data_IF_488735877045
#
_entry.id   IF_488735877045
#
_cell.length_a   1.000
_cell.length_b   1.000
_cell.length_c   1.000
_cell.angle_alpha   90.00
_cell.angle_beta   90.00
_cell.angle_gamma   90.00
#
_symmetry.space_group_name_H-M   'P 1'
#
loop_
_entity.id
_entity.type
_entity.pdbx_description
1 polymer ?
#
# COMPACT_ATOMS: atom_id res chain seq x y z
N UNK A 1 1.43 -5.66 11.61
CA UNK A 1 1.18 -6.40 10.66
C UNK A 1 1.94 -6.88 9.27
N UNK A 2 1.49 -8.08 8.50
CA UNK A 2 1.33 -8.27 6.99
C UNK A 2 0.73 -7.69 6.18
N UNK A 3 0.99 -7.68 5.71
CA UNK A 3 0.07 -7.05 4.17
C UNK A 3 0.84 -7.82 3.01
N UNK A 4 -0.10 -8.29 2.13
CA UNK A 4 -0.24 -9.05 1.19
C UNK A 4 -0.72 -8.23 0.03
N UNK A 5 0.21 -7.45 -1.25
CA UNK A 5 -0.55 -7.15 -2.36
C UNK A 5 -0.59 -8.02 -3.64
N UNK A 6 -1.93 -8.04 -4.07
CA UNK A 6 -1.95 -8.66 -5.40
C UNK A 6 -1.29 -7.94 -6.08
N UNK A 7 -1.06 -8.80 -7.45
CA UNK A 7 -0.86 -8.20 -9.35
C UNK A 7 -1.58 -7.17 -9.42
N UNK A 8 -0.94 -5.97 -9.95
CA UNK A 8 -1.92 -4.74 -10.13
C UNK A 8 -3.11 -4.93 -11.22
N UNK A 9 -2.26 -6.61 -11.98
CA UNK A 9 -3.01 -6.95 -13.19
C UNK A 9 -4.48 -7.10 -12.37
N UNK A 10 -4.64 -7.40 -11.49
CA UNK A 10 -6.16 -7.85 -10.58
C UNK A 10 -7.28 -6.75 -10.55
N UNK A 11 -6.61 -5.49 -11.01
CA UNK A 11 -7.64 -4.36 -10.75
C UNK A 11 -8.17 -3.62 -12.20
N UNK A 12 -7.80 -4.63 -13.23
CA UNK A 12 -8.36 -4.66 -14.56
C UNK A 12 -8.94 -5.28 -15.00
N UNK A 13 -8.75 -6.98 -14.31
CA UNK A 13 -9.54 -8.09 -14.35
C UNK A 13 -11.07 -7.61 -14.44
N UNK A 14 -11.91 -7.99 -16.19
CA UNK A 14 -13.66 -8.01 -15.42
C UNK A 14 -14.28 -8.82 -14.32
N UNK A 15 -13.39 -9.67 -13.93
CA UNK A 15 -14.11 -10.45 -12.67
C UNK A 15 -13.58 -10.14 -11.39
N UNK A 16 -12.97 -8.62 -11.39
CA UNK A 16 -12.57 -7.88 -10.01
C UNK A 16 -13.82 -7.38 -9.66
N UNK A 17 -14.14 -7.64 -8.80
CA UNK A 17 -15.62 -7.17 -7.46
C UNK A 17 -15.14 -5.61 -6.75
N UNK A 18 -15.26 -4.54 -7.25
CA UNK A 18 -14.45 -3.28 -6.77
C UNK A 18 -15.75 -3.35 -5.74
N UNK A 19 -16.74 -3.36 -5.26
CA UNK A 19 -17.50 -3.62 -4.32
C UNK A 19 -17.40 -4.29 -2.72
N UNK A 20 -17.11 -5.33 -3.45
CA UNK A 20 -16.61 -6.77 -2.44
C UNK A 20 -15.24 -6.27 -1.90
N UNK A 21 -14.24 -5.81 -2.58
CA UNK A 21 -13.21 -5.39 -2.68
C UNK A 21 -12.89 -4.61 -1.56
N UNK A 22 -13.78 -3.13 -1.78
CA UNK A 22 -13.69 -2.10 -0.81
C UNK A 22 -14.11 -2.67 0.52
N UNK A 23 -15.82 -3.48 0.61
CA UNK A 23 -16.34 -3.89 2.12
C UNK A 23 -15.03 -4.92 2.39
N UNK A 24 -14.06 -5.47 2.22
CA UNK A 24 -12.91 -6.40 2.76
C UNK A 24 -12.02 -5.13 3.65
N UNK A 25 -11.42 -4.27 2.88
CA UNK A 25 -10.48 -3.15 3.10
C UNK A 25 -11.41 -2.48 4.00
N UNK A 26 -12.38 -2.02 4.12
CA UNK A 26 -13.32 -1.34 4.99
C UNK A 26 -13.38 -2.58 6.44
N UNK A 27 -12.99 -3.52 6.50
CA UNK A 27 -13.26 -4.64 7.36
C UNK A 27 -11.98 -4.46 7.92
N UNK A 28 -10.67 -4.69 7.57
CA UNK A 28 -9.56 -5.10 7.42
C UNK A 28 -8.75 -3.96 7.95
N UNK A 29 -9.16 -2.59 7.51
CA UNK A 29 -8.62 -1.30 7.04
C UNK A 29 -9.73 0.02 7.52
N UNK A 30 -10.28 -0.28 9.01
CA UNK A 30 -10.88 0.67 9.04
C UNK A 30 -10.31 2.51 9.01
N UNK A 31 -11.21 3.21 8.37
CA UNK A 31 -10.59 4.59 8.00
C UNK A 31 -9.33 5.29 7.34
N UNK A 32 -8.77 3.46 6.06
CA UNK A 32 -7.95 3.94 5.28
C UNK A 32 -8.39 4.29 3.91
N UNK A 33 -10.00 4.05 3.70
CA UNK A 33 -10.58 4.43 2.27
C UNK A 33 -10.49 5.95 2.56
N UNK A 34 -11.14 6.45 3.42
CA UNK A 34 -11.02 8.03 3.51
C UNK A 34 -10.08 8.97 3.49
N UNK A 35 -9.10 7.99 3.60
CA UNK A 35 -7.52 8.80 3.37
C UNK A 35 -7.33 8.73 1.95
N UNK A 36 -7.40 7.78 0.88
CA UNK A 36 -7.42 7.30 -0.18
C UNK A 36 -7.52 8.72 -1.36
N UNK A 37 -6.96 8.93 -2.16
CA UNK A 37 -6.96 10.26 -3.44
C UNK A 37 -8.29 9.48 -4.40
N UNK A 38 -8.89 10.18 -4.63
CA UNK A 38 -10.19 9.90 -5.76
C UNK A 38 -9.57 10.10 -6.92
N UNK A 39 -8.59 10.89 -7.16
CA UNK A 39 -7.65 11.47 -8.70
C UNK A 39 -6.64 10.88 -8.44
N UNK A 40 -5.98 9.77 -7.66
CA UNK A 40 -5.08 9.56 -7.78
C UNK A 40 -5.04 7.88 -6.64
N UNK A 41 -5.36 6.65 -7.42
CA UNK A 41 -5.73 5.74 -7.29
C UNK A 41 -4.69 5.08 -6.06
N UNK A 42 -4.81 4.37 -5.02
CA UNK A 42 -3.38 3.75 -3.91
C UNK A 42 -2.92 5.20 -3.45
N UNK A 43 -2.89 6.34 -4.02
CA UNK A 43 -2.29 7.75 -2.85
C UNK A 43 -3.13 7.60 -1.84
N UNK A 44 -2.37 7.82 -0.77
CA UNK A 44 -2.92 8.41 0.52
C UNK A 44 -2.00 9.03 1.40
N UNK A 45 -2.22 9.59 2.19
CA UNK A 45 -1.33 9.88 3.56
C UNK A 45 -1.54 9.77 4.85
N UNK A 46 -1.00 9.21 5.93
CA UNK A 46 -1.47 8.84 7.35
C UNK A 46 -0.57 9.47 8.50
N UNK A 47 -1.22 10.27 9.06
CA UNK A 47 -0.14 10.68 10.48
C UNK A 47 0.12 9.70 11.01
N UNK A 48 1.74 8.80 10.39
CA UNK A 48 2.08 7.78 11.00
C UNK A 48 3.70 7.71 10.85
N UNK A 49 4.80 7.28 10.94
CA UNK A 49 5.35 6.54 11.45
C UNK A 49 5.57 5.31 10.77
N UNK A 50 5.88 4.94 9.81
CA UNK A 50 5.71 3.07 9.20
C UNK A 50 7.06 2.71 8.75
N UNK A 51 7.48 1.45 9.50
CA UNK A 51 9.03 1.08 9.29
C UNK A 51 8.10 -0.39 8.35
N UNK A 52 8.45 -0.56 6.80
CA UNK A 52 8.16 -1.24 5.92
C UNK A 52 9.11 -2.38 5.34
N UNK A 53 8.89 -3.43 5.38
CA UNK A 53 9.73 -4.73 5.29
C UNK A 53 9.22 -5.69 4.34
N UNK A 54 9.86 -5.43 2.92
CA UNK A 54 9.33 -6.41 1.93
C UNK A 54 9.91 -8.30 2.65
N UNK A 55 9.03 -8.85 2.56
CA UNK A 55 9.21 -10.06 2.94
C UNK A 55 9.77 -10.96 1.63
N UNK A 56 8.51 -11.24 0.85
CA UNK A 56 8.82 -12.10 -0.36
C UNK A 56 8.16 -11.06 -1.18
N UNK A 57 8.39 -11.79 -3.15
CA UNK A 57 8.29 -10.89 -3.83
C UNK A 57 8.52 -9.16 -4.45
N UNK A 58 8.10 -8.77 -5.17
CA UNK A 58 8.62 -7.46 -5.79
C UNK A 58 8.33 -6.64 -5.61
N UNK A 59 7.77 -4.79 -4.95
CA UNK A 59 6.97 -3.99 -4.82
C UNK A 59 7.78 -2.81 -5.79
N UNK A 60 6.65 -1.56 -6.02
CA UNK A 60 7.18 -0.42 -6.28
C UNK A 60 6.81 0.39 -5.07
N UNK A 61 7.33 1.32 -4.67
CA UNK A 61 6.93 2.59 -3.97
C UNK A 61 7.22 3.77 -4.92
N UNK A 62 5.90 4.47 -4.64
CA UNK A 62 5.42 5.67 -5.10
C UNK A 62 5.56 6.64 -3.77
N UNK A 63 6.25 7.80 -4.17
CA UNK A 63 6.17 8.85 -3.20
C UNK A 63 6.27 9.99 -4.18
N UNK A 64 4.79 11.02 -3.88
CA UNK A 64 4.58 12.39 -5.08
C UNK A 64 5.00 11.71 -6.17
N UNK A 65 5.73 12.03 -6.81
CA UNK A 65 6.13 11.56 -8.61
C UNK A 65 7.35 10.49 -8.39
N UNK A 66 7.97 11.01 -7.56
CA UNK A 66 9.20 9.47 -7.45
C UNK A 66 8.78 8.36 -7.70
N UNK A 67 9.63 7.39 -7.79
CA UNK A 67 9.35 5.72 -7.36
C UNK A 67 10.83 4.63 -7.43
N UNK A 68 10.30 4.12 -6.76
CA UNK A 68 12.29 2.79 -6.46
C UNK A 68 10.85 1.87 -6.51
N UNK A 69 11.60 0.76 -6.56
CA UNK A 69 11.55 -1.11 -6.79
C UNK A 69 12.24 -1.36 -5.56
N UNK A 70 11.62 -2.07 -4.73
CA UNK A 70 11.96 -2.65 -3.73
C UNK A 70 12.06 -4.17 -3.57
N UNK A 71 12.74 -5.07 -3.10
CA UNK A 71 13.16 -6.36 -3.13
C UNK A 71 13.26 -7.26 -1.92
N UNK A 72 13.11 -8.27 -1.81
CA UNK A 72 12.89 -8.90 -0.30
C UNK A 72 13.96 -8.87 0.46
N UNK A 73 14.12 -8.48 1.63
CA UNK A 73 15.03 -7.83 2.86
C UNK A 73 15.06 -6.11 2.87
N UNK A 74 14.92 -5.36 1.75
CA UNK A 74 14.85 -4.01 1.53
C UNK A 74 13.94 -3.35 2.53
N UNK A 75 14.07 -2.41 3.11
CA UNK A 75 13.29 -1.56 4.38
C UNK A 75 13.03 -0.41 4.44
N UNK A 76 11.77 0.44 4.03
CA UNK A 76 11.53 1.73 4.92
C UNK A 76 10.82 1.87 5.24
N UNK A 77 11.38 3.36 5.76
CA UNK A 77 11.07 4.14 7.00
C UNK A 77 10.24 5.40 6.27
N UNK A 78 9.19 5.63 6.80
CA UNK A 78 7.95 6.45 5.87
C UNK A 78 7.48 7.41 7.16
N UNK A 79 7.62 8.53 7.10
CA UNK A 79 7.41 9.31 7.71
C UNK A 79 6.07 10.66 7.27
N UNK A 80 4.88 9.62 7.15
CA UNK A 80 3.80 10.19 7.01
C UNK A 80 3.91 10.97 5.45
N UNK A 81 4.81 10.66 4.50
CA UNK A 81 4.42 10.81 2.96
C UNK A 81 3.43 10.60 1.87
N UNK A 82 3.29 11.39 1.35
CA UNK A 82 2.14 10.93 -0.12
C UNK A 82 2.72 9.59 -0.22
N UNK A 83 1.92 8.89 -0.46
CA UNK A 83 2.49 7.32 -1.17
C UNK A 83 1.50 6.38 -1.55
N UNK A 84 1.49 5.33 -2.40
CA UNK A 84 1.08 4.23 -2.94
C UNK A 84 2.38 3.50 -2.90
N UNK A 85 1.82 1.90 -2.81
CA UNK A 85 2.22 0.66 -2.43
C UNK A 85 1.79 -0.07 -4.61
N UNK A 86 2.33 -0.29 -5.57
CA UNK A 86 2.21 -0.94 -5.97
C UNK A 86 2.56 -2.20 -6.46
N UNK A 87 2.29 -3.07 -7.24
CA UNK A 87 3.16 -4.58 -7.32
C UNK A 87 2.42 -5.18 -8.99
N UNK A 88 3.64 -4.29 -9.70
CA UNK A 88 3.62 -4.58 -11.24
C UNK A 88 3.95 -5.91 -11.98
N UNK A 89 4.18 -6.81 -10.44
CA UNK A 89 4.56 -8.13 -11.26
C UNK A 89 3.64 -9.23 -11.28
N UNK A 90 3.75 -10.51 -11.65
CA UNK A 90 2.78 -11.32 -11.59
C UNK A 90 1.97 -12.34 -10.54
N UNK A 91 2.80 -11.88 -9.41
CA UNK A 91 2.20 -12.84 -8.27
C UNK A 91 2.52 -11.58 -7.05
N UNK A 92 1.61 -12.80 -5.96
CA UNK A 92 1.35 -11.32 -5.10
C UNK A 92 3.27 -11.45 -4.37
N UNK A 93 3.34 -9.79 -3.84
CA UNK A 93 4.32 -9.52 -3.10
C UNK A 93 3.86 -9.03 -1.21
N UNK A 94 4.51 -9.92 -0.42
CA UNK A 94 4.04 -9.44 1.04
C UNK A 94 5.04 -8.70 1.87
N UNK A 95 4.77 -7.54 2.28
CA UNK A 95 5.04 -7.23 3.06
C UNK A 95 4.95 -7.11 4.61
N UNK A 96 6.05 -7.09 5.97
CA UNK A 96 5.78 -6.47 7.34
C UNK A 96 5.33 -4.94 7.16
N UNK A 97 4.49 -4.92 7.93
CA UNK A 97 4.52 -3.19 8.14
C UNK A 97 4.05 -3.10 9.75
N UNK A 98 4.56 -2.24 10.34
CA UNK A 98 4.74 -1.65 11.56
C UNK A 98 4.76 0.04 11.60
N UNK A 99 3.17 0.41 12.02
CA UNK A 99 2.74 1.80 12.22
C UNK A 99 2.79 2.05 13.73
N UNK A 100 2.82 3.62 13.27
CA UNK A 100 2.85 4.20 14.54
C UNK A 100 2.31 5.99 14.46
N UNK A 101 1.24 6.05 15.11
CA UNK A 101 0.50 7.10 15.33
C UNK A 101 1.35 8.25 15.56
N UNK A 102 1.80 9.79 14.79
CA UNK A 102 2.38 10.68 15.03
C UNK A 102 1.41 11.55 14.20
N UNK A 103 0.72 12.42 15.28
CA UNK A 103 -0.32 13.49 14.41
C UNK A 103 0.65 14.56 14.39
N UNK A 104 0.49 15.75 13.49
CA UNK A 104 0.87 16.59 13.40
C UNK A 104 0.62 17.67 13.90
N UNK A 105 1.07 18.25 15.06
CA UNK A 105 1.51 19.54 15.80
C UNK A 105 0.79 20.95 15.61
#
# INVERSE_FOLDING_TARGET
MTLTLPPDSIYVDPAFDPMAAAAEHARNAPGLAELMEPSAPGFHTTETIDYVIVLDGEVVLEVDDDSTRLHPGDCVVQLGSRHAWRNPTDRPATLAVVMLGAPRG
#
